data_IF_971380109735
#
_entry.id   IF_971380109735
#
_cell.length_a   1.000
_cell.length_b   1.000
_cell.length_c   1.000
_cell.angle_alpha   90.00
_cell.angle_beta   90.00
_cell.angle_gamma   90.00
#
_symmetry.space_group_name_H-M   'P 1'
#
loop_
_entity.id
_entity.type
_entity.pdbx_description
1 polymer ?
#
# COMPACT_ATOMS: atom_id res chain seq x y z
N UNK A 1 6.90 17.09 16.86
CA UNK A 1 6.83 16.62 17.35
C UNK A 1 5.98 15.83 17.15
N UNK A 2 5.74 15.12 17.27
CA UNK A 2 4.89 14.48 17.14
C UNK A 2 3.64 14.48 17.12
N UNK A 3 3.15 15.25 16.29
CA UNK A 3 1.72 15.58 15.64
C UNK A 3 2.02 14.66 14.50
N UNK A 4 2.77 14.39 13.70
CA UNK A 4 2.75 13.82 12.46
C UNK A 4 2.17 12.28 13.11
N UNK A 5 2.90 11.98 14.39
CA UNK A 5 2.75 10.55 14.50
C UNK A 5 1.14 10.44 14.82
N UNK A 6 0.24 11.46 15.36
CA UNK A 6 -0.74 10.86 15.71
C UNK A 6 -1.69 11.36 14.50
N UNK A 7 -1.16 11.87 13.55
CA UNK A 7 -1.91 11.47 12.13
C UNK A 7 -1.93 10.15 11.31
N UNK A 8 -1.07 9.46 11.90
CA UNK A 8 -1.10 8.15 11.52
C UNK A 8 -1.80 7.25 11.85
N UNK A 9 -2.86 7.00 10.88
CA UNK A 9 -3.57 5.17 11.74
C UNK A 9 -2.40 4.36 11.14
N UNK A 10 -3.40 3.25 12.10
CA UNK A 10 -2.59 1.80 12.33
C UNK A 10 -2.74 1.46 10.53
N UNK A 11 -4.04 2.10 9.60
CA UNK A 11 -4.09 1.39 8.54
C UNK A 11 -3.17 2.52 7.61
N UNK A 12 -2.69 3.52 7.58
CA UNK A 12 -2.02 3.99 6.88
C UNK A 12 -0.14 3.53 7.10
N UNK A 13 -0.04 3.13 8.33
CA UNK A 13 1.39 2.65 8.54
C UNK A 13 1.30 1.20 7.81
N UNK A 14 -0.16 0.44 8.21
CA UNK A 14 0.42 -0.73 7.36
C UNK A 14 0.38 -0.37 5.91
N UNK A 15 -0.69 0.37 5.12
CA UNK A 15 -0.04 0.52 4.12
C UNK A 15 1.06 1.11 3.23
N UNK A 16 1.40 1.85 3.83
CA UNK A 16 2.79 2.12 3.67
C UNK A 16 4.54 1.15 4.35
N UNK A 17 3.68 -0.29 5.01
CA UNK A 17 4.86 -1.02 5.01
C UNK A 17 4.19 -1.84 3.54
N UNK A 18 3.43 -2.19 3.07
CA UNK A 18 2.99 -2.53 2.21
C UNK A 18 3.19 -1.85 1.01
N UNK A 19 3.26 -0.83 0.55
CA UNK A 19 3.66 -0.37 -0.67
C UNK A 19 5.37 -0.40 -0.56
N UNK A 20 5.79 0.05 0.45
CA UNK A 20 7.72 0.13 0.54
C UNK A 20 7.64 -1.90 0.59
N UNK A 21 7.25 -2.73 0.75
CA UNK A 21 7.42 -4.10 0.28
C UNK A 21 7.40 -4.52 -1.15
N UNK A 22 6.20 -4.07 -1.85
CA UNK A 22 5.76 -3.98 -3.02
C UNK A 22 7.13 -3.58 -4.11
N UNK A 23 7.41 -1.98 -3.49
CA UNK A 23 8.55 -1.49 -4.70
C UNK A 23 9.78 -2.02 -4.48
N UNK A 24 10.16 -2.79 -3.30
CA UNK A 24 11.06 -3.40 -3.42
C UNK A 24 10.96 -4.89 -3.91
N UNK A 25 10.14 -5.56 -3.75
CA UNK A 25 9.89 -7.07 -4.67
C UNK A 25 9.89 -6.67 -6.25
N UNK A 26 9.68 -5.19 -6.46
CA UNK A 26 9.32 -5.10 -7.61
C UNK A 26 10.19 -4.68 -8.27
N UNK A 27 11.05 -3.88 -7.96
CA UNK A 27 12.63 -3.74 -8.17
C UNK A 27 13.39 -4.87 -8.39
N UNK A 28 13.35 -5.92 -7.23
CA UNK A 28 13.95 -6.95 -7.64
C UNK A 28 13.42 -7.82 -8.72
N UNK A 29 12.02 -7.80 -9.22
CA UNK A 29 11.41 -8.84 -10.47
C UNK A 29 12.54 -7.74 -11.50
N UNK A 30 12.10 -6.53 -11.58
CA UNK A 30 12.73 -5.74 -12.46
C UNK A 30 14.35 -6.43 -12.58
N UNK A 31 15.00 -6.73 -11.97
CA UNK A 31 16.78 -6.61 -11.93
C UNK A 31 16.67 -8.53 -12.56
N UNK A 32 15.43 -9.12 -12.12
CA UNK A 32 15.92 -10.13 -12.02
C UNK A 32 15.51 -10.42 -13.60
N UNK A 33 14.87 -9.63 -14.63
CA UNK A 33 14.68 -9.56 -15.79
C UNK A 33 15.80 -9.35 -16.73
N UNK A 34 16.22 -8.60 -16.23
CA UNK A 34 17.97 -8.05 -16.91
C UNK A 34 18.69 -9.38 -16.83
N UNK A 35 18.96 -10.12 -16.08
CA UNK A 35 19.61 -10.78 -15.51
C UNK A 35 18.82 -12.33 -16.47
N UNK A 36 18.01 -12.19 -16.68
CA UNK A 36 17.47 -13.66 -17.46
C UNK A 36 16.50 -14.85 -16.40
N UNK A 37 16.54 -14.20 -15.70
CA UNK A 37 15.90 -14.87 -14.29
C UNK A 37 14.17 -14.87 -14.06
N UNK A 38 13.75 -15.28 -15.06
CA UNK A 38 12.57 -15.29 -15.49
C UNK A 38 11.89 -15.67 -14.46
N UNK A 39 12.00 -17.03 -14.09
CA UNK A 39 11.18 -17.60 -12.85
C UNK A 39 10.91 -16.86 -11.30
N UNK A 40 12.68 -16.09 -11.39
CA UNK A 40 12.48 -15.33 -10.07
C UNK A 40 11.78 -13.92 -10.10
N UNK A 41 11.75 -13.08 -11.34
CA UNK A 41 11.52 -12.14 -12.19
C UNK A 41 9.32 -12.14 -11.45
N UNK A 42 9.12 -13.54 -12.22
CA UNK A 42 8.01 -13.91 -12.02
C UNK A 42 7.13 -14.32 -10.36
N UNK A 43 8.50 -14.66 -10.02
CA UNK A 43 7.57 -14.78 -7.92
C UNK A 43 8.04 -13.80 -7.93
N UNK A 44 8.52 -12.72 -7.88
CA UNK A 44 8.73 -11.06 -7.08
C UNK A 44 7.73 -10.45 -7.43
N UNK A 45 7.27 -10.27 -8.97
CA UNK A 45 6.59 -9.43 -9.32
C UNK A 45 5.00 -9.94 -8.81
N UNK A 46 4.96 -11.45 -8.75
CA UNK A 46 3.52 -11.61 -7.70
C UNK A 46 3.65 -11.13 -6.00
N UNK A 47 4.97 -10.89 -5.77
CA UNK A 47 4.95 -10.92 -4.53
C UNK A 47 4.63 -9.32 -4.31
N UNK A 48 4.99 -8.48 -5.02
CA UNK A 48 4.56 -6.99 -5.40
C UNK A 48 3.15 -6.42 -5.54
N UNK A 49 2.57 -7.45 -6.30
CA UNK A 49 1.42 -7.41 -6.51
C UNK A 49 0.20 -7.94 -5.35
N UNK A 50 0.46 -8.93 -4.71
CA UNK A 50 0.33 -9.22 -3.39
C UNK A 50 0.11 -8.01 -2.09
N UNK A 51 1.12 -7.57 -2.29
CA UNK A 51 1.63 -6.31 -1.34
C UNK A 51 0.71 -5.05 -1.83
N UNK A 52 0.76 -4.37 -3.05
CA UNK A 52 0.06 -3.55 -3.24
C UNK A 52 -1.57 -3.57 -3.36
N UNK A 53 -1.45 -5.03 -3.20
CA UNK A 53 -3.62 -5.14 -3.22
C UNK A 53 -3.46 -5.27 -1.82
N UNK A 54 -2.65 -5.71 -0.85
CA UNK A 54 -2.70 -5.26 0.87
C UNK A 54 -2.71 -3.64 0.83
N UNK A 55 -1.79 -3.03 0.15
CA UNK A 55 -1.70 -1.46 0.56
C UNK A 55 -3.45 -1.27 0.29
N UNK A 56 -3.91 -1.38 -0.81
CA UNK A 56 -5.27 -1.07 -1.43
C UNK A 56 -6.16 -0.68 -0.16
N UNK A 57 -6.40 -2.25 -0.21
CA UNK A 57 -7.30 -2.90 1.10
C UNK A 57 -7.13 -1.64 2.00
N UNK A 58 -5.71 -1.09 2.90
CA UNK A 58 -5.64 -0.51 3.65
C UNK A 58 -5.97 0.46 3.27
N UNK A 59 -5.71 1.32 2.13
CA UNK A 59 -5.72 2.31 1.97
C UNK A 59 -7.89 2.65 1.84
N UNK A 60 -8.11 1.93 1.57
CA UNK A 60 -9.69 1.96 1.74
C UNK A 60 -10.39 1.76 2.74
N UNK A 61 -9.89 0.60 3.89
CA UNK A 61 -10.24 0.94 5.05
C UNK A 61 -10.23 2.32 5.52
N UNK A 62 -9.27 2.78 5.57
CA UNK A 62 -8.88 4.41 6.01
C UNK A 62 -9.96 5.25 5.26
N UNK A 63 -10.02 5.69 4.07
CA UNK A 63 -10.93 5.93 3.78
C UNK A 63 -12.41 6.36 4.18
N UNK A 64 -13.20 4.69 4.31
CA UNK A 64 -14.11 4.47 4.77
C UNK A 64 -13.74 5.09 6.24
N UNK A 65 -13.14 4.88 6.91
CA UNK A 65 -12.98 5.71 8.44
C UNK A 65 -13.56 6.57 8.40
N UNK A 66 -12.54 7.31 7.62
CA UNK A 66 -12.76 8.99 7.42
C UNK A 66 -14.22 9.42 7.27
N UNK A 67 -14.76 8.80 6.11
CA UNK A 67 -15.98 9.17 5.78
C UNK A 67 -17.13 9.06 6.60
N UNK A 68 -17.10 8.05 8.03
CA UNK A 68 -17.83 7.49 8.78
C UNK A 68 -17.60 8.63 9.38
N UNK A 69 -16.59 9.38 9.89
CA UNK A 69 -15.91 10.00 10.82
C UNK A 69 -15.93 11.88 10.49
N UNK A 70 -17.05 11.82 9.16
CA UNK A 70 -17.60 13.21 8.98
C UNK A 70 -18.70 13.09 8.75
N UNK A 71 -19.18 13.43 9.73
CA UNK A 71 -20.84 13.56 9.73
C UNK A 71 -21.50 14.67 8.89
N UNK A 72 -20.82 15.71 8.60
CA UNK A 72 -21.33 16.98 8.13
C UNK A 72 -20.66 16.88 6.73
N UNK A 73 -20.78 15.89 6.29
CA UNK A 73 -20.43 15.51 4.98
C UNK A 73 -21.75 16.06 3.97
N UNK A 74 -21.68 17.10 3.62
CA UNK A 74 -22.77 18.27 2.88
C UNK A 74 -23.00 17.09 1.52
N UNK A 75 -22.54 16.61 1.36
CA UNK A 75 -23.80 16.05 0.59
C UNK A 75 -24.11 16.22 -0.17
N UNK A 76 -24.64 16.79 0.24
CA UNK A 76 -25.26 16.88 0.22
C UNK A 76 -25.50 17.95 -0.34
N UNK A 77 -25.56 17.97 -0.63
CA UNK A 77 -26.55 18.44 -1.36
C UNK A 77 -26.60 19.15 -1.25
#
# INVERSE_FOLDING_TARGET
>A
MTESQTENSPALEEASRELQAAAHDAQVAFDCIALGELDRAHTHALTAKVAADAAVTALAAELSHRDLGQPDQPENP
#
